data_IF_769794840695
#
_entry.id   IF_769794840695
#
_cell.length_a   1.000
_cell.length_b   1.000
_cell.length_c   1.000
_cell.angle_alpha   90.00
_cell.angle_beta   90.00
_cell.angle_gamma   90.00
#
_symmetry.space_group_name_H-M   'P 1'
#
loop_
_entity.id
_entity.type
_entity.pdbx_description
1 polymer ?
#
# COMPACT_ATOMS: atom_id res chain seq x y z
N UNK A 1 63.54 32.78 16.64
CA UNK A 1 62.60 32.63 17.90
C UNK A 1 61.24 32.91 17.85
N UNK A 2 60.26 31.83 18.15
CA UNK A 2 59.61 31.51 19.34
C UNK A 2 58.36 31.78 19.18
N UNK A 3 57.16 31.28 18.87
CA UNK A 3 56.09 31.18 19.45
C UNK A 3 54.58 32.59 19.46
N UNK A 4 53.58 32.04 18.16
CA UNK A 4 52.46 31.59 18.92
C UNK A 4 51.40 32.70 20.03
N UNK A 5 50.33 33.50 19.81
CA UNK A 5 49.07 33.62 20.65
C UNK A 5 48.02 33.58 19.11
N UNK A 6 47.02 33.17 19.22
CA UNK A 6 46.26 32.79 19.41
C UNK A 6 45.00 33.49 19.71
N UNK A 7 44.27 33.99 18.39
CA UNK A 7 42.93 34.72 18.55
C UNK A 7 41.97 33.85 18.04
N UNK A 8 40.68 33.10 18.42
CA UNK A 8 39.47 32.71 18.49
C UNK A 8 38.60 32.24 17.51
N UNK A 9 38.83 31.19 17.09
CA UNK A 9 37.58 30.92 16.13
C UNK A 9 35.95 31.22 16.81
N UNK A 10 35.20 31.63 15.67
CA UNK A 10 34.14 32.30 16.01
C UNK A 10 33.61 30.94 14.94
N UNK A 11 33.00 30.04 15.60
CA UNK A 11 32.65 28.94 14.92
C UNK A 11 30.39 29.31 14.82
N UNK A 12 30.65 29.64 13.55
CA UNK A 12 28.81 30.10 13.16
C UNK A 12 28.43 28.70 12.80
N UNK A 13 27.53 27.93 14.10
CA UNK A 13 26.87 27.00 13.87
C UNK A 13 25.88 27.48 12.71
N UNK A 14 25.64 26.72 11.15
CA UNK A 14 24.62 26.75 10.61
C UNK A 14 24.21 25.36 10.81
N UNK A 15 23.52 25.14 11.75
CA UNK A 15 22.36 24.14 11.92
C UNK A 15 21.40 24.14 10.73
N UNK A 16 21.83 23.18 9.39
CA UNK A 16 20.72 22.31 8.81
C UNK A 16 19.89 21.26 9.46
N UNK A 17 18.98 22.15 9.89
CA UNK A 17 17.58 21.34 10.04
C UNK A 17 17.50 20.18 8.87
N UNK A 18 17.63 19.25 9.06
CA UNK A 18 17.24 18.28 7.54
C UNK A 18 15.89 17.60 8.54
N UNK A 19 14.93 18.46 7.60
CA UNK A 19 13.28 18.14 7.90
C UNK A 19 13.47 16.72 7.48
N UNK A 20 13.29 15.26 7.97
CA UNK A 20 13.17 14.29 7.50
C UNK A 20 11.75 14.35 7.32
N UNK A 21 11.52 14.35 6.15
CA UNK A 21 9.94 14.54 5.39
C UNK A 21 9.90 12.95 5.97
N UNK A 22 9.48 12.59 7.09
CA UNK A 22 8.58 11.56 7.39
C UNK A 22 7.71 10.63 6.23
N UNK A 23 8.82 9.83 5.55
CA UNK A 23 7.54 9.24 4.41
C UNK A 23 5.68 9.33 5.52
N UNK A 24 4.84 9.82 4.76
CA UNK A 24 3.83 9.49 5.88
C UNK A 24 3.14 7.95 5.38
N UNK A 25 2.63 7.28 6.89
CA UNK A 25 3.03 6.06 6.66
C UNK A 25 1.41 5.50 6.04
N UNK A 26 0.90 5.55 4.79
CA UNK A 26 0.25 4.97 4.09
C UNK A 26 -0.46 4.08 5.01
N UNK A 27 -1.74 4.53 5.83
CA UNK A 27 -2.49 4.02 6.65
C UNK A 27 -3.24 2.94 5.46
N UNK A 28 -2.85 1.35 5.97
CA UNK A 28 -3.81 0.11 5.51
C UNK A 28 -5.24 0.63 5.35
N UNK A 29 -5.56 0.84 4.46
CA UNK A 29 -6.96 1.24 4.10
C UNK A 29 -7.72 -0.41 4.98
N UNK A 30 -9.08 0.00 5.52
CA UNK A 30 -9.62 -1.07 6.43
C UNK A 30 -10.77 -1.00 6.07
N UNK A 31 -11.80 -2.26 6.53
CA UNK A 31 -13.23 -2.47 5.76
C UNK A 31 -13.71 -2.94 7.42
N UNK A 32 -14.65 -2.35 7.26
CA UNK A 32 -15.57 -3.27 8.40
C UNK A 32 -16.40 -4.33 7.38
N UNK A 33 -17.55 -4.60 7.75
CA UNK A 33 -18.38 -5.91 7.43
C UNK A 33 -19.85 -6.26 6.90
N UNK A 34 -19.85 -4.45 7.30
CA UNK A 34 -21.40 -4.00 7.28
C UNK A 34 -21.63 -3.88 5.63
N UNK A 35 -22.98 -3.56 4.87
CA UNK A 35 -23.27 -3.80 3.59
C UNK A 35 -22.29 -2.44 2.94
N UNK A 36 -22.40 -1.24 3.49
CA UNK A 36 -21.71 0.21 2.92
C UNK A 36 -20.49 -0.28 3.28
N UNK A 37 -19.79 -0.48 4.18
CA UNK A 37 -18.21 -0.95 3.69
C UNK A 37 -18.18 -2.02 2.79
N UNK A 38 -19.17 -3.00 2.67
CA UNK A 38 -18.51 -4.15 1.62
C UNK A 38 -18.67 -3.52 0.31
N UNK A 39 -19.85 -3.15 0.16
CA UNK A 39 -19.59 -2.12 -1.59
C UNK A 39 -18.69 -1.38 -1.93
N UNK A 40 -17.94 -1.00 -0.95
CA UNK A 40 -16.82 -0.10 -0.90
C UNK A 40 -15.57 -0.96 -1.58
N UNK A 41 -15.45 -1.73 -0.38
CA UNK A 41 -14.41 -2.94 -0.68
C UNK A 41 -14.84 -3.76 -1.51
N UNK A 42 -15.56 -3.74 -2.10
CA UNK A 42 -16.08 -5.14 -3.73
C UNK A 42 -15.28 -4.17 -5.06
N UNK A 43 -15.54 -2.95 -4.81
CA UNK A 43 -15.29 -1.75 -6.40
C UNK A 43 -13.82 -1.91 -5.85
N UNK A 44 -12.93 -1.57 -4.57
CA UNK A 44 -11.86 -1.45 -3.96
C UNK A 44 -10.86 -2.69 -4.70
N UNK A 45 -11.49 -4.01 -4.48
CA UNK A 45 -11.14 -5.46 -4.90
C UNK A 45 -10.91 -5.55 -6.19
N UNK A 46 -12.04 -4.93 -7.03
CA UNK A 46 -11.44 -4.83 -8.87
C UNK A 46 -10.83 -3.93 -9.10
N UNK A 47 -10.78 -2.65 -8.77
CA UNK A 47 -9.39 -1.64 -8.83
C UNK A 47 -8.24 -2.02 -8.60
N UNK A 48 -7.68 -2.99 -7.29
CA UNK A 48 -6.63 -3.42 -7.29
C UNK A 48 -6.42 -4.89 -8.47
N UNK A 49 -7.82 -5.39 -9.00
CA UNK A 49 -6.86 -6.12 -10.24
C UNK A 49 -7.19 -5.62 -11.59
N UNK A 50 -7.72 -4.71 -11.56
CA UNK A 50 -6.88 -3.81 -13.01
C UNK A 50 -5.94 -3.04 -12.96
N UNK A 51 -5.56 -2.51 -11.59
CA UNK A 51 -4.11 -1.78 -11.34
C UNK A 51 -2.97 -3.37 -11.78
N UNK A 52 -3.16 -4.30 -11.29
CA UNK A 52 -2.73 -5.57 -11.41
C UNK A 52 -2.56 -5.94 -13.85
N UNK A 53 -3.49 -5.67 -13.50
CA UNK A 53 -3.93 -6.35 -15.60
C UNK A 53 -2.84 -4.87 -16.36
N UNK A 54 -3.37 -3.56 -15.41
CA UNK A 54 -2.57 -2.93 -16.53
C UNK A 54 -1.06 -2.49 -16.33
N UNK A 55 -0.75 -3.76 -15.51
CA UNK A 55 0.91 -3.69 -15.55
C UNK A 55 1.42 -5.54 -16.18
N UNK A 56 0.45 -5.91 -16.86
CA UNK A 56 0.53 -7.23 -17.40
C UNK A 56 0.04 -8.14 -17.51
N UNK A 57 -0.69 -8.40 -15.64
CA UNK A 57 -1.26 -9.97 -15.53
C UNK A 57 -2.32 -9.56 -16.05
N UNK A 58 -2.64 -10.99 -16.16
CA UNK A 58 -4.37 -11.79 -17.40
C UNK A 58 -4.67 -11.81 -16.37
N UNK A 59 -5.70 -11.12 -15.56
CA UNK A 59 -6.75 -11.81 -14.53
C UNK A 59 -7.70 -12.78 -14.38
N UNK A 60 -8.60 -13.37 -16.00
CA UNK A 60 -9.00 -14.32 -16.31
C UNK A 60 -7.64 -15.31 -16.05
N UNK A 61 -6.85 -15.69 -16.41
CA UNK A 61 -5.65 -16.30 -15.89
C UNK A 61 -5.15 -16.67 -14.81
N UNK A 62 -5.79 -15.41 -13.81
CA UNK A 62 -5.08 -15.73 -12.92
C UNK A 62 -6.73 -16.17 -12.04
N UNK A 63 -8.20 -16.03 -12.53
CA UNK A 63 -9.04 -16.67 -12.12
C UNK A 63 -9.83 -15.39 -10.83
N UNK A 64 -9.49 -14.14 -10.66
CA UNK A 64 -9.92 -13.15 -10.58
C UNK A 64 -11.25 -13.21 -11.22
N UNK A 65 -12.40 -11.86 -9.80
CA UNK A 65 -13.45 -11.59 -9.66
C UNK A 65 -13.48 -10.46 -9.96
N UNK A 66 -13.67 -10.15 -11.31
CA UNK A 66 -14.21 -8.14 -12.01
C UNK A 66 -15.53 -8.15 -11.73
N UNK A 67 -15.88 -8.73 -10.35
CA UNK A 67 -17.59 -8.82 -10.31
C UNK A 67 -17.10 -7.91 -8.89
N UNK A 68 -17.69 -6.58 -8.61
CA UNK A 68 -17.41 -6.08 -7.25
C UNK A 68 -18.96 -6.38 -6.17
N UNK A 69 -19.95 -7.04 -6.64
CA UNK A 69 -20.79 -7.27 -5.88
C UNK A 69 -20.70 -8.47 -5.67
N UNK A 70 -20.10 -9.37 -6.23
CA UNK A 70 -19.47 -11.01 -5.62
C UNK A 70 -18.28 -10.59 -4.11
N UNK A 71 -17.41 -9.86 -4.64
CA UNK A 71 -16.55 -9.70 -3.38
C UNK A 71 -17.39 -9.22 -2.18
N UNK A 72 -17.90 -7.63 -2.56
CA UNK A 72 -18.66 -7.18 -1.90
C UNK A 72 -19.68 -8.40 -0.58
N UNK A 73 -20.86 -9.47 -1.43
CA UNK A 73 -21.37 -10.56 -0.67
C UNK A 73 -20.39 -11.49 0.02
N UNK A 74 -19.30 -11.52 -0.51
CA UNK A 74 -18.09 -12.20 0.06
C UNK A 74 -17.70 -11.74 1.33
N UNK A 75 -17.30 -10.54 1.58
CA UNK A 75 -16.94 -9.23 2.83
C UNK A 75 -18.37 -8.92 3.63
N UNK A 76 -19.70 -9.18 3.57
CA UNK A 76 -20.49 -9.70 4.42
C UNK A 76 -20.25 -11.30 5.00
N UNK A 77 -20.18 -11.96 4.54
CA UNK A 77 -19.80 -13.22 4.80
C UNK A 77 -18.75 -13.17 6.05
N UNK A 78 -18.05 -12.41 6.18
CA UNK A 78 -16.70 -12.27 7.02
C UNK A 78 -16.81 -11.98 8.41
N UNK A 79 -16.10 -11.82 9.45
CA UNK A 79 -15.66 -10.92 10.48
C UNK A 79 -15.15 -9.75 10.35
N UNK A 80 -15.74 -8.52 11.50
CA UNK A 80 -15.09 -7.34 10.99
C UNK A 80 -13.47 -7.36 11.46
N UNK A 81 -13.14 -8.57 12.46
CA UNK A 81 -11.84 -8.50 12.26
C UNK A 81 -10.53 -9.30 10.87
N UNK A 82 -12.13 -10.09 10.48
CA UNK A 82 -11.13 -10.42 9.08
C UNK A 82 -10.83 -9.10 8.06
N UNK A 83 -12.03 -8.49 7.77
CA UNK A 83 -11.82 -7.70 6.98
C UNK A 83 -10.58 -6.49 7.53
N UNK A 84 -10.55 -6.18 8.52
CA UNK A 84 -9.36 -5.35 9.22
C UNK A 84 -8.36 -5.66 8.03
N UNK A 85 -7.82 -6.82 7.83
CA UNK A 85 -7.15 -7.40 7.55
C UNK A 85 -6.99 -7.56 5.82
N UNK A 86 -8.07 -7.78 5.08
CA UNK A 86 -8.50 -7.89 3.59
C UNK A 86 -8.06 -7.36 2.93
N UNK A 87 -7.66 -6.23 2.94
CA UNK A 87 -6.81 -5.36 1.89
C UNK A 87 -5.56 -6.07 1.54
N UNK A 88 -4.64 -5.86 2.55
CA UNK A 88 -3.89 -6.60 2.62
C UNK A 88 -3.32 -8.18 1.70
N UNK A 89 -4.06 -8.72 2.65
CA UNK A 89 -4.46 -9.90 1.76
C UNK A 89 -4.97 -10.21 0.08
N UNK A 90 -5.53 -9.32 0.07
CA UNK A 90 -5.74 -9.35 -1.11
C UNK A 90 -4.85 -8.76 -2.37
N UNK A 91 -4.53 -7.47 -1.77
CA UNK A 91 -3.37 -7.24 -2.70
C UNK A 91 -2.16 -8.62 -3.01
N UNK A 92 -1.46 -8.97 -1.27
CA UNK A 92 -0.41 -9.83 -1.78
C UNK A 92 -0.89 -11.29 -2.51
N UNK A 93 -2.22 -11.55 -2.56
CA UNK A 93 -3.12 -12.95 -3.49
C UNK A 93 -3.02 -12.68 -4.77
N UNK A 94 -3.48 -11.45 -4.94
CA UNK A 94 -3.22 -10.48 -6.70
C UNK A 94 -1.88 -10.71 -7.16
N UNK A 95 -1.06 -9.99 -5.93
CA UNK A 95 0.41 -10.09 -6.64
C UNK A 95 1.03 -11.52 -7.15
N UNK A 96 0.81 -12.46 -6.16
CA UNK A 96 1.15 -13.90 -6.27
C UNK A 96 0.97 -14.45 -7.32
N UNK A 97 -0.36 -14.25 -7.58
CA UNK A 97 -0.88 -14.96 -8.72
C UNK A 97 -0.70 -14.82 -10.15
N UNK A 98 -0.78 -12.87 -10.26
CA UNK A 98 0.09 -12.06 -11.38
C UNK A 98 1.88 -13.00 -11.39
N UNK A 99 2.23 -13.20 -10.21
CA UNK A 99 3.61 -13.31 -10.44
C UNK A 99 3.92 -14.67 -10.77
N UNK A 100 3.00 -15.40 -10.72
CA UNK A 100 2.92 -17.48 -11.43
C UNK A 100 2.90 -17.56 -13.01
N UNK A 101 2.47 -16.16 -13.52
CA UNK A 101 2.40 -15.91 -14.77
C UNK A 101 3.56 -15.35 -15.54
N UNK A 102 4.46 -14.48 -15.09
CA UNK A 102 5.21 -14.06 -14.65
C UNK A 102 5.50 -12.28 -14.96
N UNK A 103 4.30 -11.87 -14.77
CA UNK A 103 3.76 -10.43 -14.43
C UNK A 103 4.07 -9.81 -13.34
N UNK A 104 5.10 -9.03 -12.69
CA UNK A 104 5.53 -8.18 -12.00
C UNK A 104 4.69 -6.82 -11.54
N UNK A 105 4.07 -6.70 -10.69
CA UNK A 105 3.15 -6.00 -10.26
C UNK A 105 3.14 -5.16 -9.19
N UNK A 106 3.03 -3.64 -9.27
CA UNK A 106 3.08 -2.92 -7.19
C UNK A 106 1.50 -2.83 -7.38
N UNK A 107 1.17 -2.76 -6.34
CA UNK A 107 -0.30 -2.53 -5.67
C UNK A 107 0.11 -1.73 -4.39
N UNK A 108 0.06 -0.15 -4.92
CA UNK A 108 0.00 0.62 -3.32
C UNK A 108 -0.93 1.98 -3.48
N UNK A 109 -2.45 1.34 -3.66
CA UNK A 109 -3.99 2.17 -3.20
C UNK A 109 -4.32 1.46 -1.57
#
# INVERSE_FOLDING_TARGET
MTRARRGVRLAMAAGLAAATLLPGAARAQSFGNDEQSCVYYGYWAVSVIYLAASQGCDWKRANEWIDPMRHAKWCMGQSAQSMSKAPQVHRNGVTARCAKQGASVKINI
#
